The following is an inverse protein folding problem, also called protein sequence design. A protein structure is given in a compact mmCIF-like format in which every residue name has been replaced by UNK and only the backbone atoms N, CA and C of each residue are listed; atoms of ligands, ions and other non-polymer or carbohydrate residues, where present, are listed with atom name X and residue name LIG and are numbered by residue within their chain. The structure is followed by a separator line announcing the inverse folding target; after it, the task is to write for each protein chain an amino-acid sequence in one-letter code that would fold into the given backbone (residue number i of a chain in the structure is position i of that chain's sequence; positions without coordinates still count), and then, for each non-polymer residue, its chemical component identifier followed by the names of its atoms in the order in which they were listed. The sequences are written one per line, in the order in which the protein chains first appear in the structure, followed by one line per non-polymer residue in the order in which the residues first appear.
data_IF_718937734567
#
_entry.id   IF_718937734567
#
_cell.length_a   1.000
_cell.length_b   1.000
_cell.length_c   1.000
_cell.angle_alpha   90.00
_cell.angle_beta   90.00
_cell.angle_gamma   90.00
#
_symmetry.space_group_name_H-M   'P 1'
#
loop_
_entity.id
_entity.type
_entity.pdbx_description
1 polymer ?
#
# COMPACT_ATOMS: atom_id res chain seq x y z
N UNK A 1 8.98 7.69 1.34
CA UNK A 1 9.01 6.77 -0.04
C UNK A 1 7.96 6.17 -0.26
N UNK A 2 7.23 6.35 -2.15
CA UNK A 2 5.78 6.35 -2.68
C UNK A 2 5.97 4.67 -2.88
N UNK A 3 4.21 4.07 -2.97
CA UNK A 3 4.10 3.16 -2.84
C UNK A 3 4.20 2.47 -4.86
N UNK A 4 4.21 3.55 -5.65
CA UNK A 4 4.46 3.47 -6.67
C UNK A 4 6.36 3.10 -7.25
N UNK A 5 6.84 3.88 -6.34
CA UNK A 5 8.64 3.45 -6.30
C UNK A 5 8.97 1.70 -5.53
N UNK A 6 7.87 1.87 -4.68
CA UNK A 6 8.21 0.29 -3.79
C UNK A 6 8.28 -0.71 -4.51
N UNK A 7 6.93 -0.55 -5.72
CA UNK A 7 6.00 -1.62 -6.12
C UNK A 7 6.94 -2.17 -7.68
N UNK A 8 8.32 -0.61 -7.74
CA UNK A 8 9.50 -0.94 -8.99
C UNK A 8 10.41 -1.99 -8.49
N UNK A 9 10.60 -2.04 -6.48
CA UNK A 9 12.03 -2.57 -6.39
C UNK A 9 12.01 -3.92 -6.55
N UNK A 10 13.51 -4.26 -7.19
CA UNK A 10 13.76 -5.77 -7.87
C UNK A 10 13.37 -6.33 -6.75
N UNK A 11 13.65 -6.60 -5.07
CA UNK A 11 13.62 -7.44 -4.27
C UNK A 11 12.31 -7.63 -3.99
N UNK A 12 11.18 -6.63 -4.38
CA UNK A 12 9.85 -7.06 -3.76
C UNK A 12 9.61 -8.09 -5.09
N UNK A 13 10.00 -7.75 -5.87
CA UNK A 13 8.99 -9.08 -7.41
C UNK A 13 10.30 -10.13 -7.11
N UNK A 14 11.44 -10.45 -6.53
CA UNK A 14 11.69 -11.32 -6.35
C UNK A 14 10.82 -12.11 -5.01
N UNK A 15 10.37 -10.97 -3.69
CA UNK A 15 10.09 -11.80 -2.64
C UNK A 15 8.15 -12.20 -3.58
N UNK A 16 8.20 -11.57 -3.91
CA UNK A 16 6.15 -12.23 -4.20
C UNK A 16 6.58 -13.22 -5.22
N UNK A 17 7.31 -13.58 -6.10
CA UNK A 17 7.75 -15.07 -6.85
C UNK A 17 7.75 -15.54 -6.39
N UNK A 18 8.68 -16.12 -4.81
CA UNK A 18 9.40 -16.86 -4.29
C UNK A 18 8.24 -17.42 -3.25
N UNK A 19 7.34 -16.40 -2.92
CA UNK A 19 6.09 -16.31 -2.09
C UNK A 19 5.12 -17.44 -2.79
N UNK A 20 5.27 -16.91 -4.20
CA UNK A 20 3.92 -17.72 -5.15
C UNK A 20 4.44 -19.06 -5.51
N UNK A 21 5.90 -19.27 -5.28
CA UNK A 21 6.46 -20.33 -5.36
C UNK A 21 6.11 -21.72 -4.50
N UNK A 22 6.71 -21.10 -3.36
CA UNK A 22 6.25 -21.80 -2.24
C UNK A 22 4.48 -21.84 -1.69
N UNK A 23 4.39 -21.19 -2.08
CA UNK A 23 2.36 -21.46 -1.77
C UNK A 23 2.46 -22.51 -2.87
N UNK A 24 2.55 -22.31 -4.12
CA UNK A 24 1.56 -23.12 -5.15
C UNK A 24 2.53 -24.72 -4.36
N UNK A 25 3.87 -24.77 -4.26
CA UNK A 25 4.64 -26.01 -3.58
C UNK A 25 3.66 -26.31 -1.95
N UNK A 26 3.04 -25.76 -1.43
CA UNK A 26 2.42 -25.91 -0.35
C UNK A 26 0.74 -26.35 -0.88
N UNK A 27 0.10 -25.76 -1.69
CA UNK A 27 -0.95 -26.38 -2.41
C UNK A 27 -1.01 -27.74 -3.23
N UNK A 28 0.15 -27.72 -4.21
CA UNK A 28 -0.23 -29.06 -5.09
C UNK A 28 0.72 -30.05 -4.20
N UNK A 29 1.61 -29.67 -2.99
CA UNK A 29 2.03 -31.25 -2.26
C UNK A 29 1.26 -30.95 -1.27
N UNK A 30 0.16 -30.40 -0.59
CA UNK A 30 -0.79 -31.17 -0.11
C UNK A 30 -1.69 -31.49 -0.60
N UNK A 31 -2.01 -31.72 -2.38
CA UNK A 31 -2.75 -32.18 -2.94
C UNK A 31 -1.90 -33.64 -3.11
N UNK A 32 -1.11 -33.85 -3.41
CA UNK A 32 0.20 -34.88 -3.81
C UNK A 32 -0.15 -35.85 -2.81
N UNK A 33 -0.03 -35.40 -1.35
CA UNK A 33 -0.22 -36.19 -0.15
C UNK A 33 -0.74 -36.46 0.30
N UNK A 34 -2.22 -35.66 0.35
CA UNK A 34 -3.35 -35.97 1.13
C UNK A 34 -3.71 -35.47 1.97
N UNK A 35 -2.52 -33.98 2.25
CA UNK A 35 -2.32 -33.39 3.42
C UNK A 35 -3.92 -32.89 3.98
N UNK A 36 -4.52 -32.17 2.43
CA UNK A 36 -5.68 -31.45 3.47
C UNK A 36 -6.51 -32.39 4.10
N UNK A 37 -6.86 -33.79 3.88
CA UNK A 37 -7.91 -34.83 4.44
C UNK A 37 -7.46 -34.94 6.04
N UNK A 38 -6.14 -34.53 6.84
CA UNK A 38 -5.27 -34.98 7.49
C UNK A 38 -4.96 -34.05 8.08
N UNK A 39 -5.07 -32.64 8.28
CA UNK A 39 -4.66 -31.31 8.66
C UNK A 39 -5.63 -30.60 9.06
N UNK A 40 -6.30 -30.41 9.48
CA UNK A 40 -7.61 -29.66 9.23
C UNK A 40 -7.28 -28.08 9.26
N UNK A 41 -5.86 -27.43 9.80
CA UNK A 41 -6.01 -26.25 9.19
C UNK A 41 -4.83 -25.78 8.51
N UNK A 42 -4.34 -27.06 7.54
CA UNK A 42 -3.67 -27.03 6.13
C UNK A 42 -4.38 -26.09 5.41
N UNK A 43 -5.40 -26.12 4.72
CA UNK A 43 -6.47 -25.27 4.19
C UNK A 43 -6.44 -23.60 4.38
N UNK A 44 -6.90 -23.50 5.65
CA UNK A 44 -6.71 -22.26 6.36
C UNK A 44 -5.72 -21.24 5.95
N UNK A 45 -4.15 -21.97 6.06
CA UNK A 45 -3.09 -21.93 6.18
C UNK A 45 -2.82 -21.40 4.20
N UNK A 46 -3.17 -22.57 3.77
CA UNK A 46 -2.93 -22.32 2.35
C UNK A 46 -4.10 -20.87 1.61
N UNK A 47 -4.67 -20.42 1.76
CA UNK A 47 -5.87 -19.78 1.33
C UNK A 47 -5.46 -18.53 2.28
N UNK A 48 -4.89 -18.57 3.52
CA UNK A 48 -4.45 -17.59 4.06
C UNK A 48 -2.95 -17.06 3.50
N UNK A 49 -2.32 -17.62 2.92
CA UNK A 49 -0.79 -17.52 2.39
C UNK A 49 -1.18 -16.65 0.74
N UNK A 50 -2.05 -17.63 0.26
CA UNK A 50 -2.67 -17.49 -1.39
C UNK A 50 -2.87 -16.00 -1.12
N UNK A 51 -3.60 -15.68 -0.53
CA UNK A 51 -4.73 -14.10 -0.34
C UNK A 51 -3.63 -13.38 -0.29
N UNK A 52 -2.40 -13.57 0.55
CA UNK A 52 -1.28 -12.82 1.21
C UNK A 52 -0.40 -12.36 -0.44
N UNK A 53 -0.48 -13.44 -0.77
CA UNK A 53 0.63 -13.71 -2.55
C UNK A 53 -0.15 -12.80 -3.36
N UNK A 54 -1.45 -13.42 -3.86
CA UNK A 54 -2.59 -12.65 -4.70
C UNK A 54 -2.52 -11.28 -4.65
N UNK A 55 -2.70 -10.67 -3.44
CA UNK A 55 -2.28 -9.23 -2.53
C UNK A 55 -1.19 -8.52 -3.19
N UNK A 56 -0.03 -9.63 -3.08
CA UNK A 56 1.52 -8.99 -3.41
C UNK A 56 1.27 -8.70 -5.31
N UNK A 57 1.12 -9.36 -5.90
CA UNK A 57 0.92 -9.64 -7.15
C UNK A 57 -0.38 -8.54 -7.73
N UNK A 58 -1.36 -8.02 -7.20
CA UNK A 58 -2.26 -7.21 -7.30
C UNK A 58 -1.53 -5.77 -7.14
N UNK A 59 -0.51 -5.68 -5.81
CA UNK A 59 0.33 -4.28 -5.72
C UNK A 59 1.68 -4.19 -6.64
N UNK A 60 1.58 -5.31 -6.77
CA UNK A 60 3.38 -5.10 -8.44
C UNK A 60 2.64 -4.50 -9.56
N UNK A 61 1.81 -4.85 -9.87
CA UNK A 61 0.93 -4.60 -11.21
C UNK A 61 0.15 -3.31 -10.99
N UNK A 62 -0.71 -2.93 -10.00
CA UNK A 62 -2.01 -1.94 -9.97
C UNK A 62 -1.69 -1.23 -8.28
N UNK A 63 0.18 -0.91 -8.24
CA UNK A 63 0.25 -0.34 -6.67
C UNK A 63 -0.81 0.89 -6.54
N UNK A 64 -1.66 1.51 -7.18
CA UNK A 64 -1.87 2.58 -6.68
C UNK A 64 -3.82 1.88 -6.55
N UNK A 65 -4.24 0.98 -6.20
CA UNK A 65 -5.03 0.06 -5.90
C UNK A 65 -5.14 0.06 -3.91
N UNK A 66 -3.89 -0.18 -3.78
CA UNK A 66 -2.99 0.37 -2.75
C UNK A 66 -3.67 2.18 -1.89
N UNK A 67 -3.56 2.97 -2.71
CA UNK A 67 -3.63 4.31 -2.18
C UNK A 67 -5.31 4.64 -1.08
N UNK A 68 -4.93 5.58 -0.63
CA UNK A 68 -6.10 6.21 0.07
C UNK A 68 -7.17 5.08 0.89
N UNK A 69 -7.98 5.77 1.46
CA UNK A 69 -8.71 5.04 2.93
C UNK A 69 -9.88 3.75 2.44
N UNK A 70 -10.03 3.66 1.24
CA UNK A 70 -10.74 2.77 0.32
C UNK A 70 -10.50 1.40 0.30
N UNK A 71 -8.43 1.36 -0.19
CA UNK A 71 -7.63 0.44 -0.48
C UNK A 71 -7.87 -0.64 0.06
N UNK A 72 -8.19 -0.79 1.32
CA UNK A 72 -8.58 -2.52 2.27
C UNK A 72 -9.89 -3.00 1.45
N UNK A 73 -11.28 -2.26 1.76
CA UNK A 73 -11.94 -2.56 1.30
C UNK A 73 -12.44 -2.98 -0.68
N UNK A 74 -11.51 -1.96 -1.43
CA UNK A 74 -11.19 -2.87 -2.75
C UNK A 74 -10.22 -3.87 -3.15
N UNK A 75 -9.16 -3.83 -2.36
CA UNK A 75 -8.39 -5.18 -2.37
C UNK A 75 -9.01 -6.00 -1.78
N UNK A 76 -9.86 -6.32 -0.45
CA UNK A 76 -10.82 -7.24 -0.20
C UNK A 76 -11.73 -7.83 -1.07
N UNK A 77 -12.38 -6.69 -1.59
CA UNK A 77 -13.32 -7.23 -2.83
C UNK A 77 -12.78 -7.98 -4.12
N UNK A 78 -11.45 -7.81 -4.24
CA UNK A 78 -10.51 -8.24 -5.79
C UNK A 78 -10.16 -9.23 -5.22
N UNK A 79 -9.64 -9.49 -4.00
CA UNK A 79 -9.18 -10.79 -3.70
C UNK A 79 -10.60 -11.87 -3.36
N UNK A 80 -11.99 -11.40 -2.65
CA UNK A 80 -12.50 -12.06 -2.77
C UNK A 80 -13.43 -12.58 -3.60
N UNK A 81 -12.76 -11.94 -4.98
CA UNK A 81 -13.51 -12.33 -6.33
C UNK A 81 -12.70 -13.34 -7.19
N UNK A 82 -11.46 -12.95 -6.37
CA UNK A 82 -10.66 -13.92 -7.04
C UNK A 82 -10.61 -15.52 -6.20
N UNK A 83 -10.64 -15.22 -5.20
CA UNK A 83 -10.84 -16.74 -4.26
C UNK A 83 -12.46 -17.12 -4.76
N UNK A 84 -13.41 -16.74 -5.27
CA UNK A 84 -14.42 -17.39 -5.23
C UNK A 84 -14.33 -18.22 -6.84
N UNK A 85 -13.88 -17.42 -7.46
CA UNK A 85 -13.62 -18.25 -8.87
C UNK A 85 -12.49 -19.58 -8.91
N UNK A 86 -11.68 -18.87 -8.03
CA UNK A 86 -10.84 -20.38 -7.59
C UNK A 86 -11.92 -21.70 -6.77
N UNK A 87 -12.25 -21.41 -5.97
CA UNK A 87 -13.16 -22.63 -5.46
C UNK A 87 -14.26 -22.89 -6.26
N UNK A 88 -14.91 -22.15 -7.41
CA UNK A 88 -15.82 -22.44 -8.73
C UNK A 88 -14.90 -23.58 -9.44
N UNK A 89 -13.37 -23.10 -9.62
CA UNK A 89 -12.33 -24.15 -10.39
C UNK A 89 -12.08 -25.32 -9.37
N UNK A 90 -12.00 -25.18 -8.24
CA UNK A 90 -12.16 -26.59 -7.36
C UNK A 90 -13.35 -27.30 -7.59
N UNK A 91 -14.47 -26.91 -7.65
CA UNK A 91 -15.96 -27.55 -7.51
C UNK A 91 -15.58 -27.81 -8.80
N UNK A 92 -15.67 -27.29 -9.94
CA UNK A 92 -16.00 -27.88 -11.16
C UNK A 92 -14.73 -29.19 -11.57
N UNK A 93 -13.50 -29.05 -11.22
CA UNK A 93 -12.12 -29.92 -11.44
C UNK A 93 -11.52 -30.54 -10.75
N UNK A 94 -12.12 -30.71 -9.41
CA UNK A 94 -11.30 -31.46 -8.63
C UNK A 94 -12.22 -32.35 -7.81
N UNK A 95 -12.23 -33.76 -7.56
CA UNK A 95 -12.54 -34.82 -6.82
C UNK A 95 -12.23 -35.13 -5.39
N UNK A 96 -11.59 -34.22 -4.99
CA UNK A 96 -11.68 -33.48 -3.04
C UNK A 96 -12.88 -33.82 -2.55
N UNK A 97 -13.94 -32.78 -3.39
CA UNK A 97 -15.15 -32.76 -2.93
C UNK A 97 -15.87 -33.65 -2.51
N UNK A 98 -15.89 -34.65 -3.57
CA UNK A 98 -16.39 -36.13 -3.96
C UNK A 98 -16.83 -36.81 -2.58
N UNK A 99 -18.08 -36.85 -1.75
CA UNK A 99 -18.79 -37.30 -0.60
C UNK A 99 -18.91 -36.39 0.04
N UNK A 100 -18.32 -34.95 0.13
CA UNK A 100 -19.21 -34.05 0.97
C UNK A 100 -20.16 -33.41 0.52
N UNK A 101 -21.12 -33.40 1.83
CA UNK A 101 -22.36 -32.75 1.32
C UNK A 101 -22.37 -31.36 1.28
N UNK A 102 -23.52 -30.21 0.45
CA UNK A 102 -23.43 -29.40 -0.38
C UNK A 102 -23.37 -28.19 0.98
N UNK A 103 -23.53 -28.68 2.08
CA UNK A 103 -23.76 -27.46 2.90
C UNK A 103 -22.04 -27.74 3.57
N UNK A 104 -21.58 -28.56 3.84
CA UNK A 104 -20.24 -28.22 4.09
C UNK A 104 -19.19 -28.18 3.25
N UNK A 105 -19.15 -28.14 2.08
CA UNK A 105 -18.88 -27.12 1.05
C UNK A 105 -19.26 -25.79 1.24
N UNK A 106 -20.08 -25.54 1.05
CA UNK A 106 -20.65 -24.06 0.90
C UNK A 106 -19.75 -23.39 2.44
N UNK A 107 -19.86 -24.42 3.59
CA UNK A 107 -19.49 -23.88 4.74
C UNK A 107 -17.68 -23.49 4.83
N UNK A 108 -17.12 -24.69 4.34
CA UNK A 108 -15.68 -24.51 3.60
C UNK A 108 -14.93 -23.43 2.89
N UNK A 109 -15.59 -23.38 1.54
CA UNK A 109 -15.84 -22.39 0.74
C UNK A 109 -15.47 -21.00 1.42
N UNK A 110 -17.11 -20.53 2.16
CA UNK A 110 -17.14 -19.65 2.83
C UNK A 110 -15.87 -18.76 3.99
N UNK A 111 -15.52 -19.88 4.58
CA UNK A 111 -14.01 -20.33 5.24
C UNK A 111 -12.97 -19.32 4.68
N UNK A 112 -12.84 -20.15 3.50
CA UNK A 112 -11.62 -19.88 2.31
C UNK A 112 -11.73 -18.63 1.80
N UNK A 113 -12.83 -18.20 1.36
CA UNK A 113 -12.76 -16.85 1.24
C UNK A 113 -12.51 -15.84 2.29
N UNK A 114 -12.95 -15.60 3.58
CA UNK A 114 -13.11 -15.19 4.64
C UNK A 114 -10.87 -14.81 4.94
N UNK A 115 -10.18 -16.04 5.10
CA UNK A 115 -9.47 -16.38 5.12
C UNK A 115 -8.59 -15.61 3.99
N UNK A 116 -8.60 -15.85 2.72
CA UNK A 116 -8.19 -15.59 1.67
C UNK A 116 -7.79 -13.45 2.13
N UNK A 117 -9.43 -13.55 2.30
CA UNK A 117 -9.59 -11.85 2.27
C UNK A 117 -8.52 -11.38 4.01
N UNK A 118 -8.63 -12.02 4.68
CA UNK A 118 -7.58 -12.17 5.74
C UNK A 118 -6.26 -11.63 5.35
N UNK A 119 -5.63 -12.53 4.08
CA UNK A 119 -4.40 -12.79 4.30
C UNK A 119 -3.87 -11.74 2.99
N UNK A 120 -4.85 -11.26 2.17
CA UNK A 120 -4.84 -9.74 1.32
C UNK A 120 -4.58 -8.61 2.56
N UNK A 121 -5.40 -8.32 3.60
CA UNK A 121 -5.35 -6.98 4.58
C UNK A 121 -4.03 -7.35 4.86
N UNK A 122 -3.57 -8.75 5.72
CA UNK A 122 -2.00 -8.83 6.18
C UNK A 122 -1.24 -8.28 5.41
N UNK A 123 -1.23 -8.04 4.32
CA UNK A 123 -0.45 -7.66 2.92
C UNK A 123 -0.53 -6.30 3.23
N UNK A 124 -1.80 -5.60 3.03
CA UNK A 124 -2.02 -4.16 2.91
C UNK A 124 -1.36 -3.81 3.90
N UNK A 125 -1.40 -4.40 5.36
CA UNK A 125 -1.09 -4.02 6.72
C UNK A 125 0.62 -3.51 6.31
N UNK A 126 1.28 -4.92 6.01
CA UNK A 126 2.74 -5.12 5.50
C UNK A 126 3.08 -3.60 4.74
N UNK A 127 2.72 -3.21 3.82
CA UNK A 127 3.23 -2.24 3.02
C UNK A 127 2.83 -1.09 3.26
N UNK A 128 1.59 -0.62 3.97
CA UNK A 128 1.75 0.63 4.84
C UNK A 128 2.78 0.65 6.07
N UNK A 129 3.02 -0.75 6.70
CA UNK A 129 4.13 -0.65 7.34
C UNK A 129 5.17 -0.14 6.95
N UNK A 130 5.87 -0.99 5.44
CA UNK A 130 7.50 -0.22 4.73
C UNK A 130 7.57 0.64 4.50
N UNK A 131 6.07 1.78 4.12
CA UNK A 131 6.03 2.82 3.54
C UNK A 131 6.10 3.99 4.37
N UNK A 132 5.09 4.05 6.10
CA UNK A 132 5.59 4.88 7.12
C UNK A 132 6.73 4.55 7.10
N UNK A 133 7.43 3.38 7.45
CA UNK A 133 8.76 3.08 8.25
C UNK A 133 9.62 3.94 7.38
N UNK A 134 10.09 3.64 6.37
CA UNK A 134 11.22 4.70 5.12
C UNK A 134 10.85 6.02 5.21
N UNK A 135 9.26 6.31 5.42
CA UNK A 135 9.63 8.04 5.48
C UNK A 135 9.43 8.44 6.61
N UNK A 136 9.52 7.77 8.00
CA UNK A 136 10.37 8.60 8.90
C UNK A 136 11.73 8.48 8.98
N UNK A 137 12.33 7.28 8.67
CA UNK A 137 13.96 7.13 8.40
C UNK A 137 14.15 8.17 7.77
N UNK A 138 14.00 8.91 6.55
CA UNK A 138 13.80 10.34 5.51
C UNK A 138 13.99 11.52 6.23
N UNK A 139 13.00 11.40 7.30
CA UNK A 139 13.16 12.72 8.01
C UNK A 139 13.56 12.92 9.35
N UNK A 140 14.54 11.92 10.03
CA UNK A 140 15.36 12.51 10.59
C UNK A 140 16.35 13.50 10.20
N UNK A 141 16.11 14.65 10.76
CA UNK A 141 17.00 16.00 9.98
C UNK A 141 18.41 15.18 10.48
N UNK A 142 19.14 15.19 9.65
CA UNK A 142 20.94 15.71 9.73
C UNK A 142 20.93 16.96 10.20
N UNK A 143 21.23 16.73 11.68
CA UNK A 143 21.73 17.75 12.34
C UNK A 143 22.47 18.67 11.58
N UNK A 144 21.64 20.12 11.78
CA UNK A 144 22.28 21.26 11.55
C UNK A 144 23.57 21.34 12.00
N UNK A 145 24.37 21.49 11.04
CA UNK A 145 25.70 21.57 11.15
C UNK A 145 26.20 22.82 12.17
N UNK A 146 26.73 23.19 13.34
CA UNK A 146 26.39 24.43 14.26
C UNK A 146 26.50 25.81 13.06
N UNK A 147 25.49 26.22 13.54
CA UNK A 147 26.00 27.74 12.75
C UNK A 147 26.29 28.62 13.87
N UNK A 148 27.88 28.77 13.82
CA UNK A 148 28.72 29.60 14.19
C UNK A 148 28.60 30.73 13.37
N UNK A 149 27.46 31.32 13.72
CA UNK A 149 27.84 32.63 13.48
C UNK A 149 28.33 33.80 14.50
N UNK A 150 29.88 33.81 14.42
CA UNK A 150 30.37 34.23 15.27
C UNK A 150 30.22 35.96 14.88
N UNK A 151 28.92 36.29 15.15
CA UNK A 151 28.89 37.77 15.36
C UNK A 151 29.75 38.89 16.07
N UNK A 152 31.05 38.66 15.58
CA UNK A 152 32.35 39.64 16.17
C UNK A 152 32.03 40.88 15.71
N UNK A 153 31.31 41.93 16.64
CA UNK A 153 31.04 43.42 16.34
C UNK A 153 32.16 44.04 16.20
N UNK A 154 32.96 44.62 15.80
CA UNK A 154 33.69 45.29 15.57
C UNK A 154 33.60 46.81 15.71
N UNK A 155 33.43 47.63 16.68
CA UNK A 155 33.14 48.99 16.57
C UNK A 155 34.28 49.70 16.20
N UNK A 156 34.16 51.14 15.74
CA UNK A 156 35.39 51.74 15.23
C UNK A 156 35.29 52.60 13.96
N UNK A 157 34.71 53.90 13.75
CA UNK A 157 35.22 54.95 13.20
C UNK A 157 35.05 55.48 11.58
N UNK A 158 34.23 56.65 12.08
CA UNK A 158 34.93 58.06 10.94
C UNK A 158 34.09 57.51 9.45
N UNK A 159 33.73 58.47 8.86
CA UNK A 159 33.33 59.75 8.67
C UNK A 159 32.71 60.33 7.31
N UNK A 160 32.08 61.23 7.71
CA UNK A 160 30.86 62.12 6.87
C UNK A 160 31.43 62.40 5.01
N UNK A 161 29.63 61.65 4.79
CA UNK A 161 29.39 62.74 3.22
C UNK A 161 27.85 63.04 3.23
N UNK A 162 27.27 63.97 4.31
CA UNK A 162 26.63 64.79 3.12
C UNK A 162 25.72 64.92 2.43
N UNK A 163 24.06 64.65 2.62
CA UNK A 163 22.98 65.53 0.94
C UNK A 163 23.09 64.89 0.47
N UNK A 164 21.65 64.74 -0.49
CA UNK A 164 20.06 65.73 -0.05
C UNK A 164 19.51 65.18 -1.02
N UNK A 165 17.98 65.25 -0.79
CA UNK A 165 16.77 64.51 -1.33
C UNK A 165 16.44 63.81 -1.99
N UNK A 166 15.78 63.07 -2.60
CA UNK A 166 14.40 63.77 -2.79
C UNK A 166 13.31 62.80 -2.48
N UNK A 167 11.77 63.86 -2.56
CA UNK A 167 10.27 63.14 -2.29
C UNK A 167 10.21 62.22 -3.58
N UNK A 168 8.86 61.68 -2.96
CA UNK A 168 7.28 61.23 -3.71
C UNK A 168 7.13 59.98 -3.18
N UNK A 169 5.77 59.72 -2.45
CA UNK A 169 4.76 59.84 -2.94
C UNK A 169 4.45 59.01 -4.03
N UNK A 170 3.60 57.41 -3.76
CA UNK A 170 1.95 57.92 -3.15
C UNK A 170 1.02 56.62 -4.04
N UNK A 171 0.16 56.71 -2.84
CA UNK A 171 -1.31 56.24 -3.75
C UNK A 171 -1.13 54.95 -4.92
N UNK A 172 -1.79 53.94 -5.32
CA UNK A 172 -3.40 53.98 -4.61
C UNK A 172 -3.80 52.88 -5.16
N UNK A 173 -4.44 51.18 -5.03
CA UNK A 173 -6.08 51.28 -5.10
C UNK A 173 -6.45 50.09 -6.40
N UNK A 174 -7.55 49.60 -5.88
CA UNK A 174 -8.52 48.77 -6.45
C UNK A 174 -8.00 47.56 -6.95
N UNK A 175 -9.15 46.24 -6.05
CA UNK A 175 -10.33 46.30 -5.90
C UNK A 175 -11.01 46.04 -7.43
N UNK A 176 -11.43 44.85 -7.58
CA UNK A 176 -12.66 45.00 -8.41
C UNK A 176 -13.04 43.54 -7.89
N UNK A 177 -14.32 43.01 -7.93
CA UNK A 177 -15.35 41.64 -7.80
C UNK A 177 -15.60 41.44 -9.00
N UNK A 178 -16.83 40.39 -8.83
CA UNK A 178 -17.89 39.57 -9.55
C UNK A 178 -16.96 38.65 -10.82
N UNK A 179 -17.32 37.52 -10.61
CA UNK A 179 -18.58 37.25 -11.73
C UNK A 179 -19.12 35.85 -11.04
N UNK A 180 -21.07 35.93 -11.20
CA UNK A 180 -21.82 34.78 -11.15
C UNK A 180 -21.83 33.16 -11.89
N UNK A 181 -21.91 32.15 -11.26
CA UNK A 181 -22.82 31.51 -11.45
C UNK A 181 -22.96 30.32 -12.84
N UNK A 182 -23.68 29.65 -13.12
CA UNK A 182 -24.21 28.17 -12.70
C UNK A 182 -24.52 27.11 -13.69
N UNK A 183 -24.22 25.79 -13.53
CA UNK A 183 -24.75 24.83 -13.99
C UNK A 183 -24.91 24.26 -15.63
N UNK A 184 -24.70 23.20 -15.66
CA UNK A 184 -25.58 21.98 -16.74
C UNK A 184 -24.84 21.10 -16.87
N UNK A 185 -26.00 19.98 -16.64
CA UNK A 185 -26.22 18.64 -16.85
C UNK A 185 -25.36 17.06 -16.98
#
# INVERSE_FOLDING_TARGET
MSRVSLSREPWLWAFVGLWALFVSVLHFGGLAYGIYTQIWWWDLLTHSLSGFGVAGVLFLVFPRTFDGNRAPVVVAGIIFAIGAGFELYEYLFKDFWYGWSAAYYLEDTATDLVVDVLGALAFVVLVDGIVRFTSETQYRPESQPPSTHANIRSDGGDTSVRSADDTCSRDDDARSPDDDAPSRR
#
